data_IF_722173275133
#
_entry.id   IF_722173275133
#
_cell.length_a   1.000
_cell.length_b   1.000
_cell.length_c   1.000
_cell.angle_alpha   90.00
_cell.angle_beta   90.00
_cell.angle_gamma   90.00
#
_symmetry.space_group_name_H-M   'P 1'
#
loop_
_entity.id
_entity.type
_entity.pdbx_description
1 polymer ?
#
# COMPACT_ATOMS: atom_id res chain seq x y z
N UNK A 1 -10.40 1.18 -16.01
CA UNK A 1 -9.97 2.02 -14.70
C UNK A 1 -9.12 0.82 -13.79
N UNK A 2 -9.04 1.88 -12.40
CA UNK A 2 -8.04 1.39 -11.63
C UNK A 2 -8.49 0.94 -10.44
N UNK A 3 -8.51 0.01 -9.74
CA UNK A 3 -9.45 -0.07 -8.64
C UNK A 3 -8.14 -0.72 -7.61
N UNK A 4 -7.99 -0.20 -6.80
CA UNK A 4 -7.27 -0.74 -5.66
C UNK A 4 -7.47 -1.97 -4.28
N UNK A 5 -7.03 -2.44 -4.54
CA UNK A 5 -7.29 -3.51 -3.64
C UNK A 5 -7.87 -3.69 -2.41
N UNK A 6 -7.43 -2.81 -1.47
CA UNK A 6 -8.32 -1.80 -0.13
C UNK A 6 -8.69 -0.39 -0.18
N UNK A 7 -9.83 -0.06 0.67
CA UNK A 7 -9.94 1.04 0.60
C UNK A 7 -10.13 1.05 2.59
N UNK A 8 -9.38 2.01 3.13
CA UNK A 8 -9.22 2.06 4.41
C UNK A 8 -9.85 3.30 5.00
N UNK A 9 -10.15 3.02 5.96
CA UNK A 9 -11.09 4.51 7.02
C UNK A 9 -10.45 4.59 7.95
N UNK A 10 -9.80 5.13 8.28
CA UNK A 10 -9.36 5.56 9.75
C UNK A 10 -10.29 6.55 10.54
N UNK A 11 -9.52 6.27 11.64
CA UNK A 11 -10.90 7.24 13.26
C UNK A 11 -10.75 8.20 13.35
N UNK A 12 -9.80 9.14 11.70
CA UNK A 12 -9.61 10.57 12.29
C UNK A 12 -10.18 10.85 10.67
N UNK A 13 -11.06 10.09 10.03
CA UNK A 13 -12.25 9.97 8.99
C UNK A 13 -11.18 10.39 7.65
N UNK A 14 -10.07 10.34 7.49
CA UNK A 14 -8.85 10.18 6.52
C UNK A 14 -9.07 8.86 5.98
N UNK A 15 -8.70 8.64 4.63
CA UNK A 15 -8.87 7.52 3.76
C UNK A 15 -7.56 7.51 2.97
N UNK A 16 -7.53 5.81 3.04
CA UNK A 16 -6.14 5.99 2.21
C UNK A 16 -6.28 4.21 1.73
N UNK A 17 -5.33 4.08 0.25
CA UNK A 17 -6.39 3.26 -0.43
C UNK A 17 -4.71 2.23 -0.33
N UNK A 18 -4.94 1.33 -0.20
CA UNK A 18 -3.40 0.00 -0.15
C UNK A 18 -3.44 -1.20 -1.40
N UNK A 19 -2.70 -1.23 -1.86
CA UNK A 19 -2.33 -2.35 -3.00
C UNK A 19 -1.67 -2.66 -2.97
N UNK A 20 -1.68 -4.15 -3.19
CA UNK A 20 -0.68 -5.21 -2.29
C UNK A 20 -0.30 -6.04 -3.78
N UNK A 21 1.08 -6.18 -3.63
CA UNK A 21 1.82 -6.89 -5.14
C UNK A 21 3.29 -7.27 -4.37
N UNK A 22 3.31 -8.89 -4.86
CA UNK A 22 4.68 -10.27 -5.50
C UNK A 22 5.32 -9.17 -6.35
N UNK A 23 4.67 -9.44 -7.47
CA UNK A 23 5.31 -8.63 -8.68
C UNK A 23 4.75 -7.47 -9.14
N UNK A 24 5.59 -6.76 -9.49
CA UNK A 24 4.78 -5.38 -10.27
C UNK A 24 5.26 -4.98 -11.66
N UNK A 25 3.73 -5.47 -12.78
CA UNK A 25 3.72 -5.07 -13.60
C UNK A 25 3.87 -3.45 -14.22
N UNK A 26 4.48 -3.37 -15.85
CA UNK A 26 4.29 -2.00 -16.19
C UNK A 26 3.25 -1.48 -16.02
N UNK A 27 1.84 -1.92 -16.56
CA UNK A 27 0.84 -1.75 -16.61
C UNK A 27 0.67 -1.05 -15.23
N UNK A 28 0.51 -1.84 -14.35
CA UNK A 28 -0.04 -1.86 -12.25
C UNK A 28 1.69 -0.04 -12.42
N UNK A 29 2.15 -0.26 -12.58
CA UNK A 29 3.06 1.01 -12.23
C UNK A 29 2.15 2.55 -12.92
N UNK A 30 1.95 2.08 -13.90
CA UNK A 30 1.03 3.62 -15.08
C UNK A 30 0.17 4.02 -13.99
N UNK A 31 -0.82 2.79 -13.83
CA UNK A 31 -1.89 2.60 -13.17
C UNK A 31 -1.48 3.32 -11.75
N UNK A 32 -0.87 2.99 -10.90
CA UNK A 32 -0.57 4.10 -10.01
C UNK A 32 0.07 5.33 -10.10
N UNK A 33 0.89 5.62 -10.76
CA UNK A 33 1.00 6.86 -11.70
C UNK A 33 0.10 7.45 -12.00
N UNK A 34 -1.21 7.40 -13.00
CA UNK A 34 -2.02 7.99 -12.71
C UNK A 34 -3.30 8.24 -11.77
N UNK A 35 -3.06 7.42 -10.97
CA UNK A 35 -3.51 7.72 -9.63
C UNK A 35 -3.06 8.77 -9.04
N UNK A 36 -1.84 8.61 -8.41
CA UNK A 36 -1.37 9.84 -8.05
C UNK A 36 -1.49 11.17 -8.96
N UNK A 37 -1.37 11.15 -10.03
CA UNK A 37 -1.57 12.61 -11.24
C UNK A 37 -3.40 12.86 -10.48
N UNK A 38 -4.35 11.91 -11.04
CA UNK A 38 -5.93 12.21 -10.70
C UNK A 38 -6.64 12.41 -9.52
N UNK A 39 -5.62 11.89 -8.37
CA UNK A 39 -6.37 11.74 -7.61
C UNK A 39 -5.43 12.17 -6.31
N UNK A 40 -4.56 13.65 -6.32
CA UNK A 40 -3.73 13.71 -5.55
C UNK A 40 -3.81 13.83 -4.11
N UNK A 41 -4.81 14.01 -3.42
CA UNK A 41 -5.35 14.30 -2.11
C UNK A 41 -5.82 12.66 -1.19
N UNK A 42 -5.74 11.94 -2.12
CA UNK A 42 -5.70 10.54 -2.45
C UNK A 42 -4.68 10.18 -1.43
N UNK A 43 -4.13 9.23 -0.50
CA UNK A 43 -2.73 8.52 -0.61
C UNK A 43 -3.04 7.22 -1.11
N UNK A 44 -1.87 6.85 -1.97
CA UNK A 44 -1.88 5.26 -2.12
C UNK A 44 -0.80 4.17 -1.48
N UNK A 45 -1.08 3.68 -1.02
CA UNK A 45 0.26 2.54 -0.02
C UNK A 45 0.38 1.22 -0.78
N UNK A 46 1.74 0.94 -1.27
CA UNK A 46 2.46 0.07 -1.87
C UNK A 46 2.57 -0.65 -1.34
N UNK A 47 2.20 -1.81 -0.78
CA UNK A 47 2.56 -2.95 -0.12
C UNK A 47 2.98 -4.26 -1.23
N UNK A 48 4.38 -4.46 -0.96
CA UNK A 48 5.05 -5.24 -1.41
C UNK A 48 6.66 -5.43 -0.94
N UNK A 49 7.59 -6.44 -1.16
CA UNK A 49 8.49 -7.10 -0.27
C UNK A 49 9.64 -5.67 -0.07
N UNK A 50 9.41 -4.87 -0.27
CA UNK A 50 10.14 -3.89 0.49
C UNK A 50 9.62 -3.06 1.17
N UNK A 51 8.34 -3.06 1.40
CA UNK A 51 6.99 -2.96 2.55
C UNK A 51 7.37 -3.80 3.70
N UNK A 52 7.45 -4.79 3.49
CA UNK A 52 7.47 -5.79 5.04
C UNK A 52 9.21 -5.71 5.32
N UNK A 53 10.12 -5.34 4.26
CA UNK A 53 11.30 -5.61 4.74
C UNK A 53 11.58 -4.14 5.45
N UNK A 54 11.06 -2.97 5.30
CA UNK A 54 10.86 -1.85 6.44
C UNK A 54 10.75 -2.12 7.46
N UNK A 55 9.41 -2.71 7.61
CA UNK A 55 8.57 -3.37 8.92
C UNK A 55 9.31 -4.24 9.60
N UNK A 56 10.10 -5.31 8.93
CA UNK A 56 11.36 -5.55 10.06
C UNK A 56 12.13 -4.71 10.23
N UNK A 57 12.67 -4.17 9.57
CA UNK A 57 13.99 -3.19 9.94
C UNK A 57 13.48 -2.42 11.68
N UNK A 58 12.61 -2.49 11.57
CA UNK A 58 11.30 -1.56 12.64
C UNK A 58 10.93 -2.40 13.91
N UNK A 59 11.46 -3.55 13.63
CA UNK A 59 11.01 -4.40 14.61
C UNK A 59 9.78 -5.00 14.72
N UNK A 60 8.29 -4.41 13.76
CA UNK A 60 6.98 -4.68 13.98
C UNK A 60 6.79 -6.18 13.77
N UNK A 61 7.37 -6.76 13.31
CA UNK A 61 7.07 -8.32 13.16
C UNK A 61 7.49 -9.37 14.40
N UNK A 62 8.16 -8.79 15.19
CA UNK A 62 8.43 -9.01 16.80
C UNK A 62 7.14 -8.52 17.71
N UNK A 63 6.36 -7.80 17.09
CA UNK A 63 5.17 -7.37 18.33
C UNK A 63 3.89 -8.47 17.82
N UNK A 64 3.89 -9.00 17.11
CA UNK A 64 2.78 -10.21 16.72
C UNK A 64 3.47 -11.19 17.07
N UNK A 65 2.48 -11.76 17.95
CA UNK A 65 2.93 -13.52 18.03
C UNK A 65 2.71 -14.34 17.25
N UNK A 66 3.63 -14.89 16.71
CA UNK A 66 3.39 -15.98 15.13
C UNK A 66 3.49 -15.59 14.25
N UNK A 67 4.40 -14.15 13.82
CA UNK A 67 4.35 -13.60 12.74
C UNK A 67 5.26 -14.52 11.84
N UNK A 68 5.11 -15.07 10.63
CA UNK A 68 6.15 -15.79 10.17
C UNK A 68 6.53 -14.59 9.38
#
# INVERSE_FOLDING_TARGET
>A
SYTPDFKVYFSDDHIEYHEVKGYDYPKGKTARKRFAKYYPHLKLILIDEEFFKALKRQGIDSLIENWE
#
